data_IF_467399472436
#
_entry.id   IF_467399472436
#
_cell.length_a   1.000
_cell.length_b   1.000
_cell.length_c   1.000
_cell.angle_alpha   90.00
_cell.angle_beta   90.00
_cell.angle_gamma   90.00
#
_symmetry.space_group_name_H-M   'P 1'
#
loop_
_entity.id
_entity.type
_entity.pdbx_description
1 polymer ?
#
# COMPACT_ATOMS: atom_id res chain seq x y z
N UNK A 1 -10.28 2.17 29.09
CA UNK A 1 -10.06 2.54 27.81
C UNK A 1 -10.24 2.08 26.33
N UNK A 2 -10.78 2.57 25.61
CA UNK A 2 -11.54 1.40 24.73
C UNK A 2 -11.04 2.05 23.12
N UNK A 3 -10.46 3.06 23.21
CA UNK A 3 -9.94 3.86 21.66
C UNK A 3 -9.55 2.42 20.74
N UNK A 4 -8.26 2.00 21.27
CA UNK A 4 -7.64 1.08 19.99
C UNK A 4 -8.30 -0.04 19.60
N UNK A 5 -9.50 -0.89 20.26
CA UNK A 5 -10.38 -1.75 19.49
C UNK A 5 -11.56 -1.20 19.04
N UNK A 6 -11.80 -0.16 19.22
CA UNK A 6 -12.39 0.89 17.79
C UNK A 6 -11.77 1.15 16.15
N UNK A 7 -11.08 1.78 17.28
CA UNK A 7 -9.58 1.82 15.65
C UNK A 7 -9.45 0.81 14.85
N UNK A 8 -9.53 -0.24 15.72
CA UNK A 8 -9.31 -1.73 14.56
C UNK A 8 -10.80 -2.11 14.09
N UNK A 9 -11.61 -2.19 14.73
CA UNK A 9 -13.08 -2.40 13.82
C UNK A 9 -13.38 -1.27 12.76
N UNK A 10 -12.92 -0.28 13.22
CA UNK A 10 -13.25 0.61 12.11
C UNK A 10 -12.19 0.75 10.63
N UNK A 11 -10.86 0.02 11.03
CA UNK A 11 -10.13 -0.53 10.10
C UNK A 11 -10.30 -1.94 9.40
N UNK A 12 -11.14 -2.76 10.26
CA UNK A 12 -11.76 -4.17 9.84
C UNK A 12 -13.27 -3.64 8.64
N UNK A 13 -13.61 -2.83 8.84
CA UNK A 13 -15.13 -2.48 7.93
C UNK A 13 -14.96 -1.99 7.06
N UNK A 14 -13.30 -1.72 6.68
CA UNK A 14 -13.03 -1.23 5.33
C UNK A 14 -12.25 -3.02 4.72
N UNK A 15 -12.36 -3.35 3.44
CA UNK A 15 -12.01 -4.41 3.21
C UNK A 15 -10.59 -4.87 3.73
N UNK A 16 -10.29 -5.87 4.26
CA UNK A 16 -8.43 -6.00 4.72
C UNK A 16 -7.35 -5.64 4.00
N UNK A 17 -8.09 -5.76 2.75
CA UNK A 17 -7.30 -5.40 1.27
C UNK A 17 -6.76 -4.06 1.33
N UNK A 18 -7.48 -3.26 1.82
CA UNK A 18 -7.56 -1.59 1.36
C UNK A 18 -6.52 -1.09 2.46
N UNK A 19 -6.53 -1.67 4.04
CA UNK A 19 -5.63 -1.30 4.85
C UNK A 19 -4.20 -0.76 4.72
N UNK A 20 -3.50 -1.74 3.93
CA UNK A 20 -2.25 -1.86 3.33
C UNK A 20 -1.87 -0.85 1.87
N UNK A 21 -3.05 -0.75 1.34
CA UNK A 21 -2.81 0.27 -0.15
C UNK A 21 -3.38 1.78 0.36
N UNK A 22 -3.98 1.76 1.80
CA UNK A 22 -4.15 3.27 1.90
C UNK A 22 -3.17 3.89 3.00
N UNK A 23 -2.11 2.79 3.15
CA UNK A 23 -1.13 3.62 4.08
C UNK A 23 0.41 4.04 2.93
N UNK A 24 -0.04 3.98 1.63
CA UNK A 24 0.57 5.00 0.50
C UNK A 24 0.24 6.03 -0.13
N UNK A 25 1.46 6.70 0.83
CA UNK A 25 1.42 8.28 0.07
C UNK A 25 1.24 8.17 -1.49
N UNK A 26 -0.29 9.23 -1.60
CA UNK A 26 -0.94 9.75 -2.66
C UNK A 26 -1.67 8.63 -3.07
N UNK A 27 -2.33 7.58 -2.38
CA UNK A 27 -3.63 6.77 -2.42
C UNK A 27 -4.60 7.02 -1.44
N UNK A 28 -5.42 7.84 -1.44
CA UNK A 28 -7.07 7.75 -0.91
C UNK A 28 -7.63 6.57 -1.17
N UNK A 29 -8.55 6.83 -0.32
CA UNK A 29 -10.12 5.36 -0.16
C UNK A 29 -10.14 5.40 -1.81
N UNK A 30 -10.28 6.69 -2.66
CA UNK A 30 -11.23 6.04 -3.33
C UNK A 30 -10.38 5.44 -4.35
N UNK A 31 -8.93 5.72 -4.12
CA UNK A 31 -7.97 5.39 -5.21
C UNK A 31 -7.65 3.66 -4.97
N UNK A 32 -7.28 3.58 -3.67
CA UNK A 32 -7.32 2.09 -2.81
C UNK A 32 -8.37 0.98 -3.56
N UNK A 33 -9.68 1.70 -3.72
CA UNK A 33 -10.67 1.10 -4.37
C UNK A 33 -10.46 0.45 -5.72
N UNK A 34 -10.20 1.61 -6.65
CA UNK A 34 -9.63 1.57 -8.15
C UNK A 34 -8.90 0.18 -8.65
N UNK A 35 -7.78 0.32 -7.39
CA UNK A 35 -7.18 -0.04 -7.09
C UNK A 35 -7.12 -2.31 -7.19
N UNK A 36 -7.68 -2.15 -6.19
CA UNK A 36 -8.52 -3.22 -6.54
C UNK A 36 -9.24 -4.12 -6.99
N UNK A 37 -10.22 -3.39 -7.07
CA UNK A 37 -11.48 -3.58 -8.78
C UNK A 37 -10.73 -3.93 -9.92
N UNK A 38 -9.54 -2.96 -9.72
CA UNK A 38 -8.43 -3.37 -11.29
C UNK A 38 -8.04 -4.86 -10.79
N UNK A 39 -8.31 -4.86 -9.88
CA UNK A 39 -7.25 -6.45 -9.65
C UNK A 39 -6.05 -6.46 -8.38
N UNK A 40 -5.61 -5.75 -8.07
CA UNK A 40 -4.46 -4.91 -7.42
C UNK A 40 -4.85 -5.18 -5.96
N UNK A 41 -4.53 -6.30 -5.51
CA UNK A 41 -4.85 -6.40 -3.95
C UNK A 41 -3.97 -6.09 -3.52
N UNK A 42 -2.74 -6.66 -3.87
CA UNK A 42 -0.78 -6.74 -2.92
C UNK A 42 -0.44 -5.39 -3.58
N UNK A 43 0.40 -4.47 -2.14
CA UNK A 43 1.23 -3.57 -2.27
C UNK A 43 2.32 -4.42 -2.92
N UNK A 44 2.83 -5.42 -3.21
CA UNK A 44 3.75 -6.42 -4.28
C UNK A 44 3.40 -6.19 -5.35
N UNK A 45 2.10 -6.20 -6.00
CA UNK A 45 1.41 -6.63 -7.68
C UNK A 45 1.99 -5.02 -7.82
N UNK A 46 1.34 -4.15 -7.10
CA UNK A 46 1.58 -2.61 -7.26
C UNK A 46 3.17 -2.19 -8.09
N UNK A 47 3.70 -2.86 -7.05
CA UNK A 47 5.39 -2.08 -7.13
C UNK A 47 5.81 -2.88 -8.32
N UNK A 48 5.53 -4.13 -8.75
CA UNK A 48 5.66 -4.76 -10.15
C UNK A 48 5.08 -4.28 -11.15
N UNK A 49 4.18 -3.31 -11.18
CA UNK A 49 3.55 -2.98 -12.29
C UNK A 49 3.81 -1.87 -12.81
N UNK A 50 4.27 -2.01 -14.53
CA UNK A 50 4.50 -0.97 -15.26
C UNK A 50 3.46 0.40 -15.00
N UNK A 51 3.85 1.10 -15.11
CA UNK A 51 2.84 2.94 -14.88
C UNK A 51 2.01 2.71 -15.94
N UNK A 52 2.47 2.59 -17.01
CA UNK A 52 1.35 2.13 -18.56
C UNK A 52 0.30 1.59 -18.07
N UNK A 53 0.53 0.23 -17.34
CA UNK A 53 -0.59 -0.74 -17.08
C UNK A 53 -1.39 0.01 -16.23
N UNK A 54 -0.99 0.72 -15.06
CA UNK A 54 -1.69 1.32 -14.37
C UNK A 54 -2.57 2.21 -14.99
N UNK A 55 -1.82 3.19 -15.77
CA UNK A 55 -2.95 3.82 -16.25
C UNK A 55 -4.08 3.28 -17.20
N UNK A 56 -3.57 2.03 -17.90
CA UNK A 56 -4.78 1.33 -18.70
C UNK A 56 -5.50 0.86 -17.85
N UNK A 57 -5.64 0.32 -17.12
CA UNK A 57 -6.23 -0.46 -16.24
C UNK A 57 -7.25 1.06 -15.53
N UNK A 58 -6.44 1.96 -14.69
CA UNK A 58 -7.19 2.96 -13.59
C UNK A 58 -8.08 4.12 -14.45
N UNK A 59 -9.62 4.18 -14.68
CA UNK A 59 -9.69 5.36 -15.17
C UNK A 59 -9.31 6.84 -14.44
N UNK A 60 -8.99 7.67 -15.78
CA UNK A 60 -8.43 8.91 -14.90
C UNK A 60 -7.07 9.30 -14.10
N UNK A 61 -6.14 8.36 -14.59
CA UNK A 61 -4.85 8.12 -13.64
C UNK A 61 -3.73 8.34 -15.24
N UNK A 62 -3.29 9.39 -14.85
CA UNK A 62 -2.53 10.52 -15.48
C UNK A 62 -0.81 9.19 -15.30
N UNK A 63 0.00 9.61 -16.26
CA UNK A 63 1.57 8.90 -16.44
C UNK A 63 2.09 9.26 -15.01
N UNK A 64 1.91 10.44 -14.61
CA UNK A 64 3.14 11.35 -13.99
C UNK A 64 2.44 10.34 -12.09
N UNK A 65 0.95 10.33 -11.89
CA UNK A 65 0.57 9.71 -11.01
C UNK A 65 0.75 8.35 -10.97
N UNK A 66 1.09 7.74 -12.19
CA UNK A 66 1.06 6.07 -11.98
C UNK A 66 2.59 5.99 -11.13
N UNK A 67 3.26 6.56 -11.90
CA UNK A 67 4.84 6.55 -11.58
C UNK A 67 4.99 6.84 -10.16
N UNK A 68 4.17 7.61 -9.65
CA UNK A 68 4.03 8.67 -8.28
C UNK A 68 3.83 7.35 -6.98
N UNK A 69 2.72 6.25 -7.57
CA UNK A 69 1.94 5.55 -6.55
C UNK A 69 3.09 4.52 -6.72
N UNK A 70 3.74 3.83 -7.74
CA UNK A 70 4.85 2.78 -7.81
C UNK A 70 5.79 3.32 -6.82
N UNK A 71 6.36 4.65 -7.36
CA UNK A 71 7.84 4.77 -6.10
C UNK A 71 7.14 4.88 -4.96
N UNK A 72 5.93 5.58 -4.18
CA UNK A 72 5.55 5.60 -2.75
C UNK A 72 5.31 4.21 -2.68
N UNK A 73 4.76 3.41 -3.48
CA UNK A 73 4.61 1.76 -2.89
C UNK A 73 5.97 1.09 -2.70
N UNK A 74 7.23 1.30 -3.77
CA UNK A 74 8.58 0.88 -3.56
C UNK A 74 8.92 1.57 -2.33
N UNK A 75 8.86 2.67 -2.26
CA UNK A 75 9.73 3.28 -0.69
C UNK A 75 9.06 2.77 0.15
N UNK A 76 7.87 2.38 0.74
CA UNK A 76 7.21 2.06 1.65
C UNK A 76 7.75 0.28 2.00
N UNK A 77 7.38 -0.36 0.93
CA UNK A 77 8.40 -1.88 0.44
C UNK A 77 9.70 -2.09 1.32
N UNK A 78 10.35 -0.68 0.95
CA UNK A 78 12.10 -0.77 1.41
C UNK A 78 11.83 -0.59 2.70
N UNK A 79 11.07 0.48 3.35
CA UNK A 79 10.80 0.72 4.67
C UNK A 79 10.63 -0.18 5.46
N UNK A 80 9.85 -1.38 4.88
CA UNK A 80 9.40 -2.22 6.08
C UNK A 80 10.22 -3.56 5.62
N UNK A 81 11.20 -3.58 5.04
CA UNK A 81 12.09 -4.82 4.75
C UNK A 81 13.38 -4.11 5.69
N UNK A 82 13.59 -2.53 5.72
CA UNK A 82 14.92 -2.10 6.61
C UNK A 82 14.30 -2.62 7.94
N UNK A 83 13.29 -1.94 8.40
CA UNK A 83 12.66 -2.08 9.86
C UNK A 83 12.39 -3.80 10.23
N UNK A 84 12.32 -4.65 9.25
CA UNK A 84 12.37 -6.18 9.82
C UNK A 84 13.68 -6.81 9.75
N UNK A 85 14.58 -5.88 8.79
CA UNK A 85 16.32 -6.16 8.91
C UNK A 85 16.89 -5.93 10.44
N UNK A 86 16.88 -4.61 11.12
CA UNK A 86 16.88 -3.81 12.08
C UNK A 86 16.37 -4.50 12.92
N UNK A 87 15.24 -5.05 13.18
CA UNK A 87 14.78 -5.77 13.93
C UNK A 87 15.45 -7.77 14.48
N UNK A 88 15.45 -8.24 13.38
CA UNK A 88 16.95 -9.24 12.96
C UNK A 88 17.83 -9.43 13.24
N UNK A 89 18.54 -7.97 13.62
CA UNK A 89 19.98 -7.81 13.77
C UNK A 89 19.92 -7.05 15.41
N UNK A 90 19.39 -7.06 15.81
CA UNK A 90 18.72 -6.90 17.20
C UNK A 90 18.76 -8.38 18.05
N UNK A 91 18.28 -9.59 17.28
CA UNK A 91 18.04 -10.84 17.84
C UNK A 91 19.18 -11.67 17.68
N UNK A 92 19.33 -10.78 16.61
CA UNK A 92 20.83 -11.53 16.62
C UNK A 92 22.00 -11.43 17.25
N UNK A 93 21.81 -10.42 18.29
CA UNK A 93 22.85 -9.75 18.79
C UNK A 93 22.64 -9.39 20.64
N UNK A 94 21.89 -10.06 20.58
CA UNK A 94 21.18 -10.62 21.95
C UNK A 94 21.53 -12.24 22.34
#
# INVERSE_FOLDING_TARGET
MLLPTLLQKVAYASKPELVPIMELSGVGQGRARQLIQAGYISVKEIARTEPLELVNKLKQLNIKQAKQIIASVKLVLQEKAEALREEADELISL
#
